data_IF_921948140910
#
_entry.id   IF_921948140910
#
_cell.length_a   1.000
_cell.length_b   1.000
_cell.length_c   1.000
_cell.angle_alpha   90.00
_cell.angle_beta   90.00
_cell.angle_gamma   90.00
#
_symmetry.space_group_name_H-M   'P 1'
#
loop_
_entity.id
_entity.type
_entity.pdbx_description
1 polymer ?
#
# COMPACT_ATOMS: atom_id res chain seq x y z
N UNK A 1 -12.48 3.68 -2.67
CA UNK A 1 -11.00 4.01 -1.92
C UNK A 1 -10.86 5.55 -1.34
N UNK A 2 -10.61 6.25 -2.45
CA UNK A 2 -10.37 7.43 -2.54
C UNK A 2 -11.61 8.36 -1.99
N UNK A 3 -12.89 8.13 -2.28
CA UNK A 3 -13.53 8.76 -1.96
C UNK A 3 -14.18 8.53 -0.26
N UNK A 4 -14.07 7.90 0.36
CA UNK A 4 -14.21 7.54 1.62
C UNK A 4 -13.04 8.15 2.51
N UNK A 5 -11.61 7.91 1.66
CA UNK A 5 -10.88 9.12 2.51
C UNK A 5 -11.14 10.42 2.17
N UNK A 6 -10.93 10.77 1.32
CA UNK A 6 -10.90 12.49 0.57
C UNK A 6 -12.16 12.98 0.07
N UNK A 7 -13.47 12.61 0.23
CA UNK A 7 -14.74 12.39 -0.72
C UNK A 7 -14.28 13.38 -2.25
N UNK A 8 -15.00 14.04 -2.78
CA UNK A 8 -15.01 15.47 -3.76
C UNK A 8 -13.75 16.41 -3.48
N UNK A 9 -12.58 15.58 -3.14
CA UNK A 9 -11.49 17.00 -2.97
C UNK A 9 -10.21 16.95 -4.03
N UNK A 10 -9.78 18.00 -3.68
CA UNK A 10 -8.41 17.70 -4.51
C UNK A 10 -6.91 17.15 -4.30
N UNK A 11 -7.74 16.45 -3.44
CA UNK A 11 -6.72 15.06 -2.57
C UNK A 11 -7.06 14.25 -3.16
N UNK A 12 -8.08 13.71 -3.63
CA UNK A 12 -8.65 12.58 -3.92
C UNK A 12 -8.07 12.65 -5.46
N UNK A 13 -8.14 13.61 -6.45
CA UNK A 13 -7.47 14.08 -7.48
C UNK A 13 -6.11 13.76 -7.54
N UNK A 14 -5.34 14.26 -7.12
CA UNK A 14 -3.69 13.58 -6.55
C UNK A 14 -4.04 12.66 -6.48
N UNK A 15 -4.30 11.85 -5.40
CA UNK A 15 -4.84 10.12 -5.22
C UNK A 15 -4.58 9.22 -6.51
N UNK A 16 -5.47 9.83 -7.07
CA UNK A 16 -5.77 8.91 -8.45
C UNK A 16 -5.16 9.30 -9.40
N UNK A 17 -4.40 10.71 -9.64
CA UNK A 17 -3.14 10.87 -10.47
C UNK A 17 -1.64 9.44 -10.02
N UNK A 18 -1.77 9.37 -8.85
CA UNK A 18 -0.36 8.96 -8.45
C UNK A 18 -0.80 7.58 -8.44
N UNK A 19 -1.71 6.40 -8.21
CA UNK A 19 -2.30 5.19 -8.59
C UNK A 19 -2.38 5.62 -9.93
N UNK A 20 -2.89 6.03 -10.58
CA UNK A 20 -2.90 5.54 -12.44
C UNK A 20 -1.35 5.31 -12.84
N UNK A 21 -0.31 6.68 -12.05
CA UNK A 21 1.22 6.23 -12.98
C UNK A 21 1.78 4.84 -12.29
N UNK A 22 1.03 4.32 -10.79
CA UNK A 22 1.79 3.15 -10.17
C UNK A 22 1.36 2.15 -11.49
N UNK A 23 -0.20 1.93 -11.65
CA UNK A 23 -0.85 0.83 -12.88
C UNK A 23 0.03 1.27 -13.80
N UNK A 24 0.18 2.18 -14.62
CA UNK A 24 1.04 2.37 -15.73
C UNK A 24 2.70 1.96 -15.53
N UNK A 25 2.95 2.12 -14.66
CA UNK A 25 4.12 1.48 -14.47
C UNK A 25 4.57 -0.06 -14.76
N UNK A 26 3.74 -0.54 -14.06
CA UNK A 26 3.23 -2.03 -13.69
C UNK A 26 2.41 -2.64 -15.11
N UNK A 27 2.31 -2.11 -15.97
CA UNK A 27 1.37 -2.58 -17.12
C UNK A 27 -0.33 -2.66 -16.55
N UNK A 28 -0.77 -2.40 -15.45
CA UNK A 28 -1.80 -2.77 -15.23
C UNK A 28 -3.10 -1.55 -15.69
N UNK A 29 -3.90 -2.62 -16.49
CA UNK A 29 -4.91 -2.12 -17.34
C UNK A 29 -6.03 -2.02 -16.58
N UNK A 30 -6.90 -0.56 -16.06
CA UNK A 30 -7.95 -0.32 -15.28
C UNK A 30 -9.12 -0.24 -16.34
N UNK A 31 -9.10 -0.32 -17.42
CA UNK A 31 -10.22 0.01 -18.61
C UNK A 31 -11.14 1.44 -17.92
N UNK A 32 -12.16 1.47 -17.71
CA UNK A 32 -13.15 2.05 -17.67
C UNK A 32 -13.09 2.69 -16.15
N UNK A 33 -12.95 2.06 -14.83
CA UNK A 33 -12.70 2.03 -13.69
C UNK A 33 -11.93 2.92 -12.97
N UNK A 34 -12.21 4.01 -11.69
CA UNK A 34 -11.78 4.70 -10.99
C UNK A 34 -10.24 3.96 -10.81
N UNK A 35 -8.99 4.45 -10.64
CA UNK A 35 -8.14 4.10 -10.19
C UNK A 35 -8.32 3.89 -8.72
N UNK A 36 -8.97 4.49 -8.22
CA UNK A 36 -9.26 4.50 -6.50
C UNK A 36 -10.66 3.59 -6.17
N UNK A 37 -11.05 2.63 -6.85
CA UNK A 37 -11.78 1.27 -7.18
C UNK A 37 -11.36 0.45 -5.81
N UNK A 38 -11.83 -0.42 -4.78
CA UNK A 38 -11.48 -1.31 -4.29
C UNK A 38 -10.90 -2.59 -5.02
N UNK A 39 -11.67 -2.78 -6.17
CA UNK A 39 -11.37 -4.47 -6.94
C UNK A 39 -10.00 -4.15 -7.52
N UNK A 40 -10.16 -2.77 -8.36
CA UNK A 40 -8.36 -2.06 -9.35
C UNK A 40 -7.41 -2.53 -7.97
N UNK A 41 -7.53 -1.38 -6.54
CA UNK A 41 -6.37 -1.89 -5.87
C UNK A 41 -6.31 -3.02 -5.58
N UNK A 42 -6.96 -3.62 -4.90
CA UNK A 42 -6.80 -5.69 -4.56
C UNK A 42 -6.04 -5.92 -6.14
N UNK A 43 -6.22 -5.88 -7.60
CA UNK A 43 -5.85 -6.56 -8.32
C UNK A 43 -4.49 -6.02 -8.52
N UNK A 44 -4.40 -4.50 -8.40
CA UNK A 44 -2.43 -4.03 -8.08
C UNK A 44 -2.32 -4.78 -7.18
N UNK A 45 -2.65 -4.58 -5.87
CA UNK A 45 -1.55 -5.31 -4.38
C UNK A 45 -1.45 -6.64 -5.01
N UNK A 46 -1.97 -7.86 -5.56
CA UNK A 46 -2.37 -9.31 -5.99
C UNK A 46 -0.87 -9.33 -6.88
N UNK A 47 -0.47 -8.49 -7.90
CA UNK A 47 0.62 -8.84 -9.39
C UNK A 47 1.48 -7.76 -8.36
N UNK A 48 1.68 -7.59 -7.47
CA UNK A 48 2.77 -6.29 -7.27
C UNK A 48 3.63 -6.90 -5.57
N UNK A 49 4.63 -6.96 -5.29
CA UNK A 49 5.23 -7.36 -4.39
C UNK A 49 5.77 -6.55 -4.04
N UNK A 50 6.30 -4.98 -4.45
CA UNK A 50 6.94 -3.91 -4.24
C UNK A 50 6.71 -3.82 -2.48
N UNK A 51 7.60 -4.13 -1.50
CA UNK A 51 7.25 -4.19 -0.20
C UNK A 51 6.57 -3.41 0.60
N UNK A 52 7.03 -1.77 -0.12
CA UNK A 52 6.81 -0.06 0.82
C UNK A 52 6.00 0.29 0.05
N UNK A 53 5.30 0.22 -1.66
CA UNK A 53 4.52 0.77 -1.79
C UNK A 53 2.89 -0.67 -1.20
N UNK A 54 3.30 -1.59 -1.54
CA UNK A 54 2.06 -2.18 -0.73
C UNK A 54 1.78 -1.91 0.25
N UNK A 55 2.70 -1.75 1.44
CA UNK A 55 2.25 -1.79 2.67
C UNK A 55 1.76 -0.30 3.09
N UNK A 56 2.31 0.56 2.44
CA UNK A 56 2.27 2.12 2.17
C UNK A 56 0.38 2.32 1.85
N UNK A 57 -0.44 1.39 0.57
CA UNK A 57 -1.30 1.71 0.39
C UNK A 57 -2.46 0.91 1.54
N UNK A 58 -2.06 0.04 1.88
CA UNK A 58 -2.74 -1.20 2.90
C UNK A 58 -2.99 -0.11 4.21
N UNK A 59 -2.28 0.22 4.34
CA UNK A 59 -2.01 0.90 6.04
C UNK A 59 -2.92 2.29 5.97
N UNK A 60 -2.50 3.55 5.19
CA UNK A 60 -3.00 4.46 4.29
C UNK A 60 -4.09 4.44 3.92
N UNK A 61 -4.20 4.18 3.35
CA UNK A 61 -5.32 3.71 1.91
C UNK A 61 -6.64 2.71 2.43
N UNK A 62 -6.33 1.59 2.07
CA UNK A 62 -7.00 0.66 2.43
C UNK A 62 -7.95 -0.05 3.82
N UNK A 63 -6.65 -0.35 4.87
CA UNK A 63 -7.69 -0.56 6.20
C UNK A 63 -8.48 1.12 6.54
N UNK A 64 -8.27 2.31 6.07
CA UNK A 64 -8.80 3.68 6.97
C UNK A 64 -10.36 3.39 6.01
N UNK A 65 -10.16 3.16 4.98
CA UNK A 65 -11.22 3.00 3.97
C UNK A 65 -12.35 1.68 4.23
N UNK A 66 -11.60 1.06 4.24
CA UNK A 66 -12.75 -0.22 4.77
C UNK A 66 -13.22 0.04 6.37
N UNK A 67 -12.94 0.48 7.11
CA UNK A 67 -13.34 0.89 8.36
C UNK A 67 -14.30 1.96 8.19
N UNK A 68 -14.10 2.77 7.27
CA UNK A 68 -15.42 3.50 7.00
C UNK A 68 -16.08 2.82 6.31
N UNK A 69 -16.01 2.07 5.16
CA UNK A 69 -17.05 1.31 4.36
C UNK A 69 -18.21 0.55 5.34
N UNK A 70 -17.41 -0.04 6.14
CA UNK A 70 -18.14 -1.08 7.30
C UNK A 70 -18.42 -0.25 8.48
N UNK A 71 -19.07 0.70 8.09
CA UNK A 71 -19.77 1.85 9.39
C UNK A 71 -18.99 1.76 10.54
N UNK A 72 -17.81 2.06 10.85
CA UNK A 72 -17.29 1.16 11.99
C UNK A 72 -17.18 2.99 13.17
N UNK A 73 -16.92 4.04 12.43
CA UNK A 73 -16.95 4.93 12.58
C UNK A 73 -18.44 6.08 12.89
N UNK A 74 -19.30 5.65 12.46
CA UNK A 74 -20.58 6.48 12.74
C UNK A 74 -21.83 5.87 13.41
N UNK A 75 -22.54 5.99 14.62
CA UNK A 75 -23.61 4.96 14.93
C UNK A 75 -24.38 4.89 13.92
N UNK A 76 -24.97 5.45 13.24
CA UNK A 76 -26.18 5.58 12.12
C UNK A 76 -25.51 4.95 11.16
N UNK A 77 -24.47 4.68 10.86
CA UNK A 77 -23.66 3.40 9.67
C UNK A 77 -24.01 2.20 10.50
N UNK A 78 -23.98 2.03 11.80
CA UNK A 78 -23.70 0.58 12.21
C UNK A 78 -25.83 0.41 12.53
N UNK A 79 -26.51 1.06 12.42
CA UNK A 79 -28.00 0.66 12.30
C UNK A 79 -28.46 0.52 10.98
N UNK A 80 -27.46 0.58 9.92
CA UNK A 80 -27.58 0.36 8.45
C UNK A 80 -27.38 -1.01 8.43
N UNK A 81 -28.07 -2.13 8.08
CA UNK A 81 -27.30 -3.82 8.04
C UNK A 81 -26.62 -3.27 6.45
N UNK A 82 -25.37 -3.16 6.12
CA UNK A 82 -24.94 -2.69 4.84
C UNK A 82 -24.34 -4.74 4.87
N UNK A 83 -25.34 -5.05 3.61
CA UNK A 83 -25.17 -6.81 3.32
C UNK A 83 -23.66 -7.15 3.01
N UNK A 84 -22.43 -6.11 2.76
CA UNK A 84 -21.43 -6.56 2.22
C UNK A 84 -20.52 -6.05 3.71
N UNK A 85 -20.65 -6.12 5.00
CA UNK A 85 -20.39 -5.87 6.18
C UNK A 85 -19.07 -6.54 6.70
N UNK A 86 -19.53 -7.86 6.65
CA UNK A 86 -18.70 -8.86 7.05
C UNK A 86 -17.20 -9.41 6.01
N UNK A 87 -17.96 -9.55 4.64
CA UNK A 87 -16.86 -9.58 3.64
C UNK A 87 -15.63 -8.17 3.83
N UNK A 88 -16.01 -6.86 3.91
CA UNK A 88 -15.32 -6.02 4.71
C UNK A 88 -14.52 -6.21 5.71
N UNK A 89 -15.29 -6.81 6.38
CA UNK A 89 -14.58 -7.19 8.03
C UNK A 89 -13.54 -8.03 7.96
N UNK A 90 -13.62 -9.22 7.21
CA UNK A 90 -12.68 -10.34 6.77
C UNK A 90 -12.05 -10.17 6.07
N UNK A 91 -12.16 -8.51 5.25
CA UNK A 91 -11.04 -8.21 4.06
C UNK A 91 -9.98 -7.40 4.97
N UNK A 92 -10.45 -6.92 5.63
CA UNK A 92 -9.65 -5.71 6.86
C UNK A 92 -8.38 -6.98 7.70
N UNK A 93 -9.26 -8.59 8.11
CA UNK A 93 -8.60 -8.85 8.59
C UNK A 93 -7.21 -9.57 7.90
N UNK A 94 -7.86 -9.95 6.61
CA UNK A 94 -6.70 -10.49 5.53
C UNK A 94 -5.46 -9.58 5.48
N UNK A 95 -6.23 -8.06 5.34
CA UNK A 95 -5.22 -7.03 5.19
C UNK A 95 -3.90 -6.96 6.07
N UNK A 96 -4.72 -6.85 7.35
CA UNK A 96 -3.68 -6.62 8.89
C UNK A 96 -2.76 -7.66 8.73
N UNK A 97 -3.08 -8.59 8.18
CA UNK A 97 -1.91 -10.44 8.30
C UNK A 97 -1.07 -9.96 7.08
N UNK A 98 -1.21 -9.03 6.25
CA UNK A 98 0.24 -8.86 4.92
C UNK A 98 1.03 -8.09 5.46
N UNK A 99 1.84 -9.10 6.41
CA UNK A 99 3.05 -8.40 6.85
C UNK A 99 4.14 -8.58 5.54
N UNK A 100 4.76 -7.70 5.36
CA UNK A 100 5.61 -8.00 4.08
C UNK A 100 7.08 -8.62 5.69
N UNK A 101 7.53 -9.59 5.14
CA UNK A 101 8.77 -10.48 5.81
C UNK A 101 9.85 -8.79 6.30
N UNK A 102 9.64 -8.13 7.66
CA UNK A 102 11.04 -7.34 7.80
C UNK A 102 12.01 -7.76 7.44
N UNK A 103 12.82 -7.42 6.37
CA UNK A 103 14.36 -7.44 6.10
C UNK A 103 14.47 -7.92 4.60
N UNK A 104 14.73 -7.01 3.76
CA UNK A 104 15.88 -7.46 2.51
C UNK A 104 17.25 -7.09 3.01
N UNK A 105 18.29 -8.05 3.12
CA UNK A 105 19.59 -6.85 3.65
C UNK A 105 19.90 -6.31 2.29
N UNK A 106 20.46 -5.33 2.41
CA UNK A 106 20.82 -3.99 1.67
C UNK A 106 22.17 -4.78 0.66
N UNK A 107 22.02 -4.42 -0.45
CA UNK A 107 23.37 -5.50 -1.34
C UNK A 107 24.22 -4.84 -1.15
N UNK A 108 24.58 -3.17 -0.02
CA UNK A 108 25.96 -3.01 0.21
C UNK A 108 27.08 -3.91 1.27
N UNK A 109 27.00 -4.72 0.56
CA UNK A 109 28.77 -5.36 1.09
C UNK A 109 29.36 -5.27 -0.40
N UNK A 110 30.01 -4.56 -0.71
CA UNK A 110 30.81 -4.38 -2.04
C UNK A 110 31.60 -3.19 -2.08
N UNK A 111 32.64 -2.96 -1.35
CA UNK A 111 33.76 -1.62 -1.81
C UNK A 111 34.81 -1.32 -0.41
N UNK A 112 34.81 -2.61 0.58
CA UNK A 112 35.61 -2.45 1.18
C UNK A 112 37.25 -2.82 0.85
N UNK A 113 37.70 -1.69 -0.34
CA UNK A 113 39.49 -1.44 -0.83
C UNK A 113 39.86 -0.12 -0.35
N UNK A 114 40.77 -0.33 0.32
CA UNK A 114 41.96 0.67 0.23
C UNK A 114 42.62 0.76 1.61
N UNK A 115 43.67 0.10 2.33
CA UNK A 115 44.62 0.15 3.41
C UNK A 115 45.94 -0.73 3.31
N UNK A 116 46.36 -0.88 2.51
CA UNK A 116 47.41 -1.76 2.39
C UNK A 116 48.62 -0.85 3.31
N UNK A 117 49.21 -1.25 4.31
CA UNK A 117 50.35 -1.47 4.89
C UNK A 117 50.89 0.12 5.16
N UNK A 118 50.71 0.46 6.46
CA UNK A 118 52.06 1.10 7.49
C UNK A 118 52.95 0.23 8.07
N UNK A 119 54.02 0.07 7.98
CA UNK A 119 55.80 0.44 8.79
C UNK A 119 55.70 -0.64 9.52
N UNK A 120 56.98 -1.56 9.16
CA UNK A 120 57.79 -1.83 9.57
C UNK A 120 59.32 -2.20 8.91
N UNK A 121 60.63 -1.77 9.32
CA UNK A 121 61.13 -1.45 10.35
C UNK A 121 62.99 -0.95 9.86
N UNK A 122 63.54 -0.51 10.58
CA UNK A 122 65.05 -0.05 10.82
C UNK A 122 65.74 -1.12 10.81
N UNK A 123 66.86 -1.29 9.71
CA UNK A 123 68.20 -1.70 10.15
C UNK A 123 69.18 -1.84 8.98
#
# INVERSE_FOLDING_TARGET
VGYHLFGESYKRSIFLLELKKHYQAEGLDTGSELPDHLAVLLRFLANNCQAGLVDEIIHEALLPALAKMAGENSEEDREQRHEYRLLLKALTLVLRQCQVPAEFPSPAVLGGQGAIEGGASDA
#
